data_IF_550297969670
#
_entry.id   IF_550297969670
#
_cell.length_a   1.000
_cell.length_b   1.000
_cell.length_c   1.000
_cell.angle_alpha   90.00
_cell.angle_beta   90.00
_cell.angle_gamma   90.00
#
_symmetry.space_group_name_H-M   'P 1'
#
loop_
_entity.id
_entity.type
_entity.pdbx_description
1 polymer ?
#
# COMPACT_ATOMS: atom_id res chain seq x y z
N UNK A 1 32.49 21.68 -0.82
CA UNK A 1 33.17 20.70 -1.38
C UNK A 1 33.07 19.50 -0.76
N UNK A 2 33.34 17.94 -1.71
CA UNK A 2 33.14 17.71 -3.00
C UNK A 2 33.50 16.50 -3.68
N UNK A 3 32.61 16.20 -4.80
CA UNK A 3 32.53 14.86 -5.18
C UNK A 3 33.77 13.87 -5.14
N UNK A 4 33.46 12.77 -5.12
CA UNK A 4 33.65 11.94 -6.31
C UNK A 4 32.63 10.28 -5.76
N UNK A 5 31.95 10.00 -7.18
CA UNK A 5 31.58 8.65 -7.07
C UNK A 5 32.51 7.72 -7.29
N UNK A 6 33.10 6.10 -7.23
CA UNK A 6 33.85 5.44 -7.60
C UNK A 6 33.27 3.94 -7.67
N UNK A 7 33.25 3.16 -8.77
CA UNK A 7 32.98 1.66 -9.36
C UNK A 7 33.23 1.44 -10.75
N UNK A 8 33.11 -0.05 -11.34
CA UNK A 8 33.93 -0.71 -10.33
C UNK A 8 35.43 -1.33 -10.77
N UNK A 9 36.16 -2.68 -10.46
CA UNK A 9 37.05 -3.18 -11.69
C UNK A 9 37.04 -4.22 -11.21
N UNK A 10 37.24 -5.25 -12.58
CA UNK A 10 36.95 -6.78 -12.22
C UNK A 10 38.12 -7.19 -13.33
N UNK A 11 38.95 -8.50 -13.23
CA UNK A 11 39.57 -9.39 -13.84
C UNK A 11 39.79 -10.47 -13.57
N UNK A 12 39.40 -12.03 -13.24
CA UNK A 12 39.56 -12.68 -14.99
C UNK A 12 41.48 -13.06 -14.37
N UNK A 13 41.86 -14.66 -14.59
CA UNK A 13 41.03 -15.62 -14.91
C UNK A 13 42.18 -17.27 -14.91
N UNK A 14 41.17 -18.04 -14.59
CA UNK A 14 41.45 -19.68 -14.95
C UNK A 14 40.82 -20.63 -14.38
N UNK A 15 39.92 -21.00 -15.17
CA UNK A 15 39.83 -22.23 -16.39
C UNK A 15 40.19 -23.32 -15.93
N UNK A 16 39.26 -24.33 -15.64
CA UNK A 16 39.73 -25.69 -16.63
C UNK A 16 38.32 -26.02 -17.12
N UNK A 17 38.44 -27.17 -18.20
CA UNK A 17 37.65 -27.63 -18.77
C UNK A 17 37.72 -29.23 -18.41
N UNK A 18 36.52 -30.09 -18.79
CA UNK A 18 35.61 -30.05 -20.00
C UNK A 18 35.16 -31.52 -20.05
N UNK A 19 33.50 -31.47 -20.75
CA UNK A 19 33.00 -32.86 -20.82
C UNK A 19 32.00 -33.20 -19.66
N UNK A 20 30.96 -33.80 -19.67
CA UNK A 20 29.92 -33.69 -20.73
C UNK A 20 29.13 -34.94 -21.03
N UNK A 21 27.72 -35.23 -21.39
CA UNK A 21 27.12 -36.36 -22.19
C UNK A 21 25.87 -37.12 -21.28
N UNK A 22 24.49 -36.82 -21.80
CA UNK A 22 23.80 -38.04 -20.82
C UNK A 22 23.73 -38.77 -22.00
N UNK A 23 22.98 -40.12 -21.30
CA UNK A 23 22.76 -40.84 -21.91
C UNK A 23 21.17 -41.75 -21.09
N UNK A 24 20.67 -42.43 -22.01
CA UNK A 24 19.07 -42.69 -21.36
C UNK A 24 18.88 -44.46 -22.23
N UNK A 25 17.98 -44.61 -21.59
CA UNK A 25 17.74 -45.91 -22.21
C UNK A 25 18.61 -47.83 -21.55
N UNK A 26 18.22 -48.37 -21.36
CA UNK A 26 16.71 -49.33 -21.16
C UNK A 26 17.26 -50.75 -20.43
N UNK A 27 16.61 -51.38 -19.70
CA UNK A 27 15.01 -52.00 -19.81
C UNK A 27 14.88 -52.88 -18.79
N UNK A 28 13.44 -53.32 -18.62
CA UNK A 28 13.21 -54.79 -18.06
C UNK A 28 13.58 -55.28 -16.80
N UNK A 29 12.42 -55.70 -15.45
CA UNK A 29 11.30 -56.39 -15.87
C UNK A 29 10.51 -56.52 -14.87
N UNK A 30 9.14 -57.19 -14.58
CA UNK A 30 8.54 -57.75 -13.98
C UNK A 30 7.63 -57.28 -12.17
N UNK A 31 6.89 -57.62 -11.53
CA UNK A 31 5.81 -58.57 -12.20
C UNK A 31 4.42 -57.63 -11.22
N UNK A 32 3.26 -58.12 -11.19
CA UNK A 32 1.49 -57.75 -11.21
C UNK A 32 1.59 -57.80 -9.47
N UNK A 33 0.75 -57.63 -9.51
CA UNK A 33 -0.83 -57.39 -9.59
C UNK A 33 -1.68 -56.46 -8.88
N UNK A 34 -2.64 -55.93 -9.10
CA UNK A 34 -4.07 -55.93 -10.38
C UNK A 34 -5.37 -55.20 -10.37
N UNK A 35 -6.17 -55.11 -10.54
CA UNK A 35 -7.54 -54.54 -11.03
C UNK A 35 -8.64 -54.85 -10.56
N UNK A 36 -10.03 -54.83 -10.99
CA UNK A 36 -10.66 -53.43 -11.43
C UNK A 36 -12.26 -52.94 -11.16
N UNK A 37 -12.21 -52.01 -11.96
CA UNK A 37 -13.46 -51.62 -12.08
C UNK A 37 -13.30 -51.13 -13.83
N UNK A 38 -14.28 -50.93 -14.92
CA UNK A 38 -14.24 -50.74 -16.46
C UNK A 38 -15.45 -49.68 -16.56
N UNK A 39 -15.44 -49.08 -17.43
CA UNK A 39 -16.68 -47.92 -18.05
C UNK A 39 -15.64 -47.35 -19.41
N UNK A 40 -15.50 -48.05 -20.67
CA UNK A 40 -15.21 -47.28 -22.04
C UNK A 40 -14.81 -46.18 -22.41
N UNK A 41 -13.84 -45.85 -23.33
CA UNK A 41 -13.57 -44.97 -23.94
C UNK A 41 -14.69 -44.54 -25.45
N UNK A 42 -14.88 -43.43 -25.83
CA UNK A 42 -14.58 -43.45 -27.07
C UNK A 42 -13.68 -41.74 -27.34
N UNK A 43 -13.34 -42.42 -29.52
CA UNK A 43 -11.84 -41.40 -29.66
C UNK A 43 -12.43 -40.09 -30.24
N UNK A 44 -11.25 -39.47 -30.72
CA UNK A 44 -11.11 -38.50 -32.13
C UNK A 44 -10.50 -36.81 -31.40
N UNK A 45 -8.70 -37.24 -31.74
CA UNK A 45 -8.17 -36.12 -31.94
C UNK A 45 -7.67 -35.63 -33.12
N UNK A 46 -8.07 -35.02 -34.19
CA UNK A 46 -7.68 -34.62 -35.33
C UNK A 46 -6.18 -33.58 -35.33
N UNK A 47 -5.39 -34.06 -35.84
CA UNK A 47 -4.30 -32.81 -36.06
C UNK A 47 -4.26 -32.06 -37.68
N UNK A 48 -4.34 -30.71 -37.73
CA UNK A 48 -3.42 -30.53 -39.25
C UNK A 48 -2.36 -29.76 -39.28
N UNK A 49 -1.44 -29.74 -39.75
CA UNK A 49 -0.40 -28.51 -40.05
C UNK A 49 -0.44 -28.15 -41.11
N UNK A 50 0.00 -27.30 -41.51
CA UNK A 50 0.00 -26.01 -42.29
C UNK A 50 -0.02 -24.51 -41.71
N UNK A 51 1.14 -23.52 -42.57
CA UNK A 51 2.51 -24.01 -43.28
C UNK A 51 3.44 -23.36 -42.50
N UNK A 52 4.25 -23.73 -43.25
CA UNK A 52 5.92 -23.40 -42.65
C UNK A 52 6.62 -21.62 -42.34
N UNK A 53 7.18 -21.76 -41.58
CA UNK A 53 8.08 -20.10 -41.39
C UNK A 53 9.13 -19.89 -42.25
N UNK A 54 9.12 -18.45 -42.54
CA UNK A 54 10.42 -17.77 -42.60
C UNK A 54 11.00 -16.91 -42.43
N UNK A 55 12.29 -16.71 -42.59
CA UNK A 55 13.54 -15.68 -41.83
C UNK A 55 13.49 -14.33 -42.14
N UNK A 56 13.89 -13.78 -41.02
CA UNK A 56 14.68 -12.61 -40.83
C UNK A 56 14.26 -11.49 -41.82
N UNK A 57 14.12 -10.35 -41.09
CA UNK A 57 14.86 -9.02 -41.22
C UNK A 57 15.28 -7.92 -40.37
N UNK A 58 15.73 -7.10 -39.45
CA UNK A 58 15.62 -6.46 -38.69
C UNK A 58 15.74 -5.41 -39.42
N UNK A 59 14.45 -4.34 -39.66
CA UNK A 59 14.85 -3.33 -39.82
C UNK A 59 13.92 -2.17 -39.09
N UNK A 60 14.51 -1.25 -37.94
CA UNK A 60 14.01 -0.14 -37.15
C UNK A 60 12.34 0.65 -38.13
N UNK A 61 10.98 0.21 -37.69
CA UNK A 61 9.97 1.20 -37.70
C UNK A 61 8.94 1.33 -37.00
N UNK A 62 8.36 2.61 -36.50
CA UNK A 62 7.54 2.77 -35.55
C UNK A 62 6.29 1.93 -36.18
N UNK A 63 5.22 1.45 -35.48
CA UNK A 63 3.89 1.13 -35.99
C UNK A 63 2.86 1.54 -35.70
N UNK A 64 1.97 2.16 -37.16
CA UNK A 64 0.91 2.98 -37.08
C UNK A 64 0.37 2.91 -35.94
N UNK A 65 -0.75 4.00 -35.31
CA UNK A 65 -1.47 4.05 -34.55
C UNK A 65 -2.65 3.87 -34.87
N UNK A 66 -3.61 2.81 -33.98
CA UNK A 66 -4.71 2.32 -34.27
C UNK A 66 -5.61 2.80 -33.16
N UNK A 67 -7.13 3.54 -33.69
CA UNK A 67 -7.73 3.70 -32.43
C UNK A 67 -8.48 2.97 -32.22
N UNK A 68 -8.29 1.86 -31.05
CA UNK A 68 -8.48 1.33 -30.08
C UNK A 68 -8.77 1.93 -29.03
N UNK A 69 -9.74 2.50 -28.20
CA UNK A 69 -9.74 2.98 -26.59
C UNK A 69 -10.09 1.79 -25.45
N UNK A 70 -9.29 0.38 -25.66
CA UNK A 70 -8.62 0.03 -24.45
C UNK A 70 -7.70 0.76 -23.97
N UNK A 71 -7.43 0.09 -22.10
CA UNK A 71 -6.90 1.16 -21.93
C UNK A 71 -5.45 -0.15 -21.41
N UNK A 72 -4.09 -0.24 -22.58
CA UNK A 72 -3.06 -0.91 -22.53
C UNK A 72 -2.61 -1.01 -21.15
N UNK A 73 -3.36 -2.25 -20.49
CA UNK A 73 -2.28 -2.88 -18.95
C UNK A 73 -0.71 -2.86 -18.81
N UNK A 74 -0.69 -1.58 -18.02
CA UNK A 74 0.68 -1.56 -17.84
C UNK A 74 1.02 -2.48 -17.00
N UNK A 75 2.00 -3.59 -16.94
CA UNK A 75 2.75 -4.38 -15.52
C UNK A 75 4.30 -4.22 -15.59
N UNK A 76 4.62 -4.24 -14.19
CA UNK A 76 5.89 -3.96 -14.28
C UNK A 76 6.76 -5.35 -14.43
N UNK A 77 8.02 -5.52 -13.91
CA UNK A 77 9.20 -6.66 -14.41
C UNK A 77 8.75 -7.56 -13.53
N UNK A 78 7.50 -7.49 -13.06
CA UNK A 78 7.39 -8.97 -12.42
C UNK A 78 5.76 -9.41 -12.85
N UNK A 79 5.34 -9.09 -13.90
CA UNK A 79 4.11 -9.31 -14.38
C UNK A 79 3.20 -8.61 -13.77
N UNK A 80 3.27 -7.93 -12.53
CA UNK A 80 2.06 -7.41 -11.66
C UNK A 80 1.45 -6.09 -12.58
N UNK A 81 -0.20 -6.36 -12.57
CA UNK A 81 -0.71 -4.92 -13.72
C UNK A 81 -0.21 -4.18 -12.22
N UNK A 82 0.00 -2.61 -12.74
CA UNK A 82 -0.01 -1.03 -12.21
C UNK A 82 -0.77 -0.18 -13.01
N UNK A 83 -1.72 0.18 -11.98
CA UNK A 83 -2.56 1.54 -12.66
C UNK A 83 -1.66 2.76 -12.67
N UNK A 84 -2.00 3.25 -14.50
CA UNK A 84 -0.84 4.17 -14.69
C UNK A 84 -1.11 5.68 -14.12
N UNK A 85 -2.72 5.44 -13.36
CA UNK A 85 -2.70 6.91 -12.78
C UNK A 85 -2.25 7.44 -11.07
N UNK A 86 -1.27 6.63 -10.44
CA UNK A 86 -0.66 6.43 -9.77
C UNK A 86 0.51 5.46 -9.51
N UNK A 87 0.99 4.99 -10.53
CA UNK A 87 2.31 3.96 -10.55
C UNK A 87 2.30 2.76 -9.33
N UNK A 88 0.77 2.31 -8.75
CA UNK A 88 0.88 1.85 -8.07
C UNK A 88 0.60 0.03 -8.33
N UNK A 89 0.92 -0.91 -7.73
CA UNK A 89 0.31 -2.56 -8.27
C UNK A 89 -1.25 -2.23 -7.64
N UNK A 90 -2.12 -2.88 -8.63
CA UNK A 90 -3.63 -3.34 -8.19
C UNK A 90 -3.63 -4.22 -7.08
N UNK A 91 -2.95 -5.14 -7.09
CA UNK A 91 -2.40 -6.23 -5.33
C UNK A 91 -1.35 -6.22 -4.31
N UNK A 92 -1.65 -4.38 -3.78
CA UNK A 92 -0.03 -4.45 -3.25
C UNK A 92 0.44 -5.31 -1.96
N UNK A 93 1.65 -5.38 -1.67
CA UNK A 93 2.02 -6.68 -0.98
C UNK A 93 1.76 -5.71 0.32
N UNK A 94 0.32 -6.71 1.10
CA UNK A 94 0.32 -6.70 2.56
C UNK A 94 0.97 -7.55 3.75
N UNK A 95 1.62 -7.95 3.08
CA UNK A 95 2.48 -8.98 4.08
C UNK A 95 3.88 -8.36 5.14
N UNK A 96 3.55 -8.97 6.18
CA UNK A 96 4.48 -8.34 6.72
C UNK A 96 6.32 -8.51 6.25
N UNK A 97 7.27 -7.61 6.21
CA UNK A 97 8.66 -7.63 6.13
C UNK A 97 9.50 -8.77 7.10
N UNK A 98 10.60 -9.55 6.22
CA UNK A 98 11.04 -9.93 7.21
C UNK A 98 11.84 -9.97 8.80
N UNK A 99 12.16 -8.46 8.27
CA UNK A 99 12.73 -7.75 9.43
C UNK A 99 11.88 -7.16 10.68
N UNK A 100 10.61 -6.96 9.80
CA UNK A 100 9.71 -6.64 10.96
C UNK A 100 8.96 -7.53 12.40
N UNK A 101 9.27 -6.17 13.37
CA UNK A 101 9.22 -6.90 14.89
C UNK A 101 7.95 -6.53 15.20
N UNK A 102 7.04 -5.89 14.86
CA UNK A 102 5.37 -5.30 15.35
C UNK A 102 4.60 -5.25 13.88
N UNK A 103 3.49 -5.76 14.42
CA UNK A 103 2.11 -5.30 13.17
C UNK A 103 1.75 -4.03 13.13
N UNK A 104 1.69 -3.76 11.85
CA UNK A 104 0.94 -2.64 11.26
C UNK A 104 0.15 -2.36 10.52
N UNK A 105 -0.48 -1.53 10.43
CA UNK A 105 -2.32 -1.23 10.05
C UNK A 105 -2.23 -1.63 8.68
N UNK A 106 -3.27 -2.73 8.31
CA UNK A 106 -3.64 -3.27 6.78
C UNK A 106 -4.88 -2.47 6.39
N UNK A 107 -5.83 -1.85 6.82
CA UNK A 107 -6.61 -1.11 6.04
C UNK A 107 -6.14 -0.04 5.92
N UNK A 108 -7.13 1.04 5.07
CA UNK A 108 -6.99 1.73 3.90
C UNK A 108 -7.44 3.26 4.50
N UNK A 109 -7.01 4.10 4.17
CA UNK A 109 -8.02 4.98 4.24
C UNK A 109 -8.51 6.32 3.36
N UNK A 110 -9.69 6.00 3.09
CA UNK A 110 -10.72 7.09 2.18
C UNK A 110 -10.04 8.47 1.88
N UNK A 111 -9.86 8.71 1.01
CA UNK A 111 -9.41 10.48 0.84
C UNK A 111 -10.48 11.49 0.55
N UNK A 112 -10.61 12.81 0.46
CA UNK A 112 -11.88 13.31 0.14
C UNK A 112 -11.21 14.04 -0.90
N UNK A 113 -10.48 13.48 -1.86
CA UNK A 113 -9.99 13.86 -3.08
C UNK A 113 -10.81 13.07 -4.21
N UNK A 114 -11.71 13.26 -4.86
CA UNK A 114 -12.10 12.65 -6.26
C UNK A 114 -11.72 12.39 -7.22
N UNK A 115 -11.68 10.97 -7.44
CA UNK A 115 -10.77 10.20 -8.52
C UNK A 115 -11.22 10.16 -9.90
N UNK A 116 -10.38 11.03 -10.78
CA UNK A 116 -11.28 11.51 -12.66
C UNK A 116 -11.17 9.84 -13.09
N UNK A 117 -11.96 10.24 -13.84
CA UNK A 117 -12.53 9.19 -14.50
C UNK A 117 -13.60 8.25 -13.68
N UNK A 118 -13.80 8.60 -12.30
CA UNK A 118 -14.68 7.33 -11.71
C UNK A 118 -15.35 9.01 -10.69
N UNK A 119 -16.43 7.75 -10.22
CA UNK A 119 -17.45 8.53 -9.16
C UNK A 119 -16.92 8.78 -7.58
N UNK A 120 -15.61 8.29 -7.20
CA UNK A 120 -15.67 7.64 -5.95
C UNK A 120 -14.15 8.53 -5.57
N UNK A 121 -13.71 8.19 -4.44
CA UNK A 121 -12.32 9.34 -4.07
C UNK A 121 -11.20 8.48 -3.77
N UNK A 122 -9.79 8.80 -3.91
CA UNK A 122 -8.62 8.27 -3.74
C UNK A 122 -8.81 7.29 -2.49
N UNK A 123 -7.86 5.71 -2.96
CA UNK A 123 -7.72 5.15 -1.08
C UNK A 123 -6.41 5.32 -1.00
N UNK A 124 -6.05 6.07 0.41
CA UNK A 124 -4.27 6.16 0.86
C UNK A 124 -3.89 4.82 1.11
N UNK A 125 -2.70 4.38 0.88
CA UNK A 125 -1.82 3.33 1.38
C UNK A 125 -2.22 2.81 2.84
N UNK A 126 -1.90 1.82 3.46
CA UNK A 126 -2.12 1.19 4.55
C UNK A 126 -0.66 1.34 5.28
N UNK A 127 -0.61 1.22 6.84
CA UNK A 127 0.98 1.43 7.28
C UNK A 127 1.66 0.94 6.56
N UNK A 128 0.82 -0.19 6.88
CA UNK A 128 1.66 -1.74 6.26
C UNK A 128 2.25 -1.58 5.05
N UNK A 129 1.73 -1.37 3.71
CA UNK A 129 1.92 -0.50 2.50
C UNK A 129 3.57 0.42 2.13
N UNK A 130 2.70 0.87 3.79
CA UNK A 130 3.37 2.20 3.17
C UNK A 130 5.03 2.22 3.65
N UNK A 131 5.37 1.16 4.89
CA UNK A 131 6.38 0.46 5.61
C UNK A 131 7.00 -0.12 4.26
N UNK A 132 6.20 -1.42 4.11
CA UNK A 132 6.83 -1.78 2.86
C UNK A 132 7.34 -1.38 1.14
N UNK A 133 7.01 -0.10 1.08
CA UNK A 133 7.46 0.97 0.05
C UNK A 133 8.34 1.54 0.69
N UNK A 134 8.81 1.87 1.99
CA UNK A 134 10.07 2.48 2.51
C UNK A 134 11.02 1.43 2.34
N UNK A 135 11.07 0.19 2.97
CA UNK A 135 12.63 -1.31 3.03
C UNK A 135 12.55 -0.61 1.57
N UNK A 136 11.50 -1.19 0.65
CA UNK A 136 11.60 -1.29 -1.04
C UNK A 136 12.79 -0.25 -1.64
N UNK A 137 12.60 0.62 -1.00
CA UNK A 137 13.30 1.87 -1.47
C UNK A 137 14.60 2.51 -0.51
N UNK A 138 14.97 1.57 0.33
CA UNK A 138 15.94 1.89 0.62
C UNK A 138 15.87 3.29 1.50
N UNK A 139 14.85 3.70 2.14
CA UNK A 139 14.43 4.96 2.88
C UNK A 139 13.47 4.30 4.36
N UNK A 140 13.96 3.29 4.82
CA UNK A 140 13.46 2.33 5.90
C UNK A 140 13.85 1.50 7.24
N UNK A 141 15.15 2.16 7.02
CA UNK A 141 16.71 1.42 7.59
C UNK A 141 16.29 2.27 8.65
N UNK A 142 16.33 3.78 8.92
CA UNK A 142 15.91 4.28 10.15
C UNK A 142 14.68 4.95 10.54
N UNK A 143 13.67 3.61 10.31
CA UNK A 143 12.42 3.97 10.31
C UNK A 143 11.66 3.42 11.36
N UNK A 144 11.76 3.00 12.57
CA UNK A 144 10.80 2.08 13.71
C UNK A 144 9.50 2.03 13.25
N UNK A 145 8.60 0.87 13.41
CA UNK A 145 7.07 0.52 13.27
C UNK A 145 6.30 1.36 13.83
N UNK A 146 6.89 2.00 15.30
CA UNK A 146 6.26 2.83 15.98
C UNK A 146 5.83 4.14 15.30
N UNK A 147 6.60 4.19 14.36
CA UNK A 147 6.58 5.65 13.63
C UNK A 147 5.95 5.71 12.73
N UNK A 148 5.81 4.72 12.04
CA UNK A 148 4.59 4.30 10.51
C UNK A 148 3.76 5.03 10.43
N UNK A 149 2.46 5.31 11.91
CA UNK A 149 1.34 5.46 12.15
C UNK A 149 1.41 7.04 11.85
N UNK A 150 2.13 7.71 13.13
CA UNK A 150 2.83 9.45 12.31
C UNK A 150 3.20 10.09 11.14
N UNK A 151 3.71 8.73 10.41
CA UNK A 151 4.45 9.70 9.29
C UNK A 151 3.48 8.94 7.76
N UNK A 152 2.45 8.02 8.00
CA UNK A 152 0.98 8.28 7.32
C UNK A 152 0.27 9.19 7.53
N UNK A 153 -0.40 9.44 8.53
CA UNK A 153 -1.07 10.35 9.07
C UNK A 153 -0.39 11.62 8.63
N UNK A 154 0.66 11.72 8.65
CA UNK A 154 1.20 12.94 8.25
C UNK A 154 1.25 13.48 6.47
N UNK A 155 1.47 12.55 5.49
CA UNK A 155 1.43 11.94 4.84
C UNK A 155 0.11 12.13 3.78
N UNK A 156 -0.67 11.34 4.47
CA UNK A 156 -2.59 11.53 4.73
C UNK A 156 -2.53 13.41 4.51
N UNK A 157 -2.33 14.01 5.85
CA UNK A 157 -3.00 15.56 5.71
C UNK A 157 -2.32 16.23 4.81
N UNK A 158 -0.61 15.79 4.23
CA UNK A 158 -0.51 16.81 3.39
C UNK A 158 -0.91 16.95 2.53
N UNK A 159 -1.34 15.19 1.61
CA UNK A 159 -1.98 15.11 0.12
C UNK A 159 -3.40 15.83 0.00
N UNK A 160 -4.03 15.96 1.68
CA UNK A 160 -5.56 16.79 1.77
C UNK A 160 -5.50 18.42 1.71
N UNK A 161 -3.67 18.72 2.08
CA UNK A 161 -3.97 20.17 2.63
C UNK A 161 -3.36 20.23 0.94
N UNK A 162 -2.46 20.09 0.25
CA UNK A 162 -2.11 19.80 -1.28
C UNK A 162 -3.38 19.99 -2.07
N UNK A 163 -4.80 19.13 -1.71
CA UNK A 163 -5.23 19.32 -2.67
C UNK A 163 -6.43 20.09 -2.39
N UNK A 164 -6.84 21.17 -0.84
CA UNK A 164 -7.45 21.61 -0.65
C UNK A 164 -6.81 23.34 -1.17
N UNK A 165 -5.58 23.07 -1.43
CA UNK A 165 -4.82 24.73 -2.07
C UNK A 165 -4.95 24.37 -3.49
N UNK A 166 -5.13 23.18 -4.44
CA UNK A 166 -5.67 23.35 -5.93
C UNK A 166 -6.96 23.36 -5.83
N UNK A 167 -7.93 22.67 -5.02
CA UNK A 167 -9.44 23.42 -5.28
C UNK A 167 -10.03 25.13 -5.10
N UNK A 168 -8.85 25.47 -4.09
CA UNK A 168 -8.79 26.78 -3.74
C UNK A 168 -7.97 27.50 -4.96
N UNK A 169 -7.38 27.34 -5.98
CA UNK A 169 -6.66 27.77 -7.14
C UNK A 169 -7.89 27.91 -8.32
N UNK A 170 -8.69 26.70 -8.37
CA UNK A 170 -9.58 26.54 -9.47
C UNK A 170 -10.81 27.08 -9.09
N UNK A 171 -11.64 27.12 -8.03
CA UNK A 171 -12.52 28.01 -7.33
C UNK A 171 -12.14 29.66 -7.69
N UNK A 172 -11.05 30.43 -7.71
CA UNK A 172 -10.38 31.37 -7.89
C UNK A 172 -10.71 31.25 -9.13
N UNK A 173 -9.58 30.92 -9.91
CA UNK A 173 -9.76 31.39 -11.38
C UNK A 173 -10.85 30.76 -12.07
N UNK A 174 -11.39 29.75 -11.99
CA UNK A 174 -12.69 28.87 -13.18
C UNK A 174 -13.65 28.94 -12.09
N UNK A 175 -14.50 30.09 -11.45
CA UNK A 175 -15.47 29.76 -10.48
C UNK A 175 -16.97 28.84 -11.29
N UNK A 176 -16.73 28.55 -12.82
CA UNK A 176 -17.98 28.22 -13.30
C UNK A 176 -17.31 26.31 -13.53
N UNK A 177 -16.20 26.13 -13.43
CA UNK A 177 -15.61 24.86 -13.68
C UNK A 177 -15.42 24.07 -12.23
N UNK A 178 -16.84 23.90 -11.83
CA UNK A 178 -17.55 23.10 -10.67
C UNK A 178 -16.41 21.50 -10.55
N UNK A 179 -16.43 21.17 -9.23
CA UNK A 179 -16.14 19.57 -9.26
C UNK A 179 -15.14 18.74 -10.07
N UNK A 180 -14.16 19.39 -10.38
CA UNK A 180 -12.24 19.61 -10.88
C UNK A 180 -12.35 18.35 -10.17
N UNK A 181 -11.33 16.89 -10.85
CA UNK A 181 -10.84 15.98 -9.78
C UNK A 181 -9.51 15.40 -10.63
N UNK A 182 -9.03 14.93 -9.13
CA UNK A 182 -7.52 14.08 -9.41
C UNK A 182 -7.46 12.74 -10.34
N UNK A 183 -7.20 13.39 -11.60
CA UNK A 183 -7.00 12.18 -12.64
C UNK A 183 -5.92 11.22 -12.67
N UNK A 184 -4.42 12.00 -11.93
CA UNK A 184 -3.35 11.55 -12.05
C UNK A 184 -2.16 12.00 -11.21
N UNK A 185 -1.62 11.99 -10.26
CA UNK A 185 -0.15 12.13 -9.77
C UNK A 185 1.38 11.38 -9.86
N UNK A 186 2.19 12.30 -9.98
CA UNK A 186 3.66 11.78 -10.07
C UNK A 186 4.61 12.64 -9.59
N UNK A 187 5.45 11.57 -8.56
CA UNK A 187 6.90 12.28 -7.97
C UNK A 187 7.82 12.47 -8.88
N UNK A 188 8.36 14.11 -8.63
CA UNK A 188 9.77 14.37 -9.39
C UNK A 188 10.51 14.59 -8.61
N UNK A 189 10.60 14.41 -7.64
CA UNK A 189 11.96 15.11 -6.49
C UNK A 189 13.56 15.49 -6.99
N UNK A 190 13.61 15.24 -8.08
CA UNK A 190 14.96 15.49 -8.71
C UNK A 190 14.73 16.71 -9.78
N UNK A 191 13.74 17.11 -10.21
CA UNK A 191 13.70 17.88 -10.41
C UNK A 191 13.10 19.27 -10.24
N UNK A 192 13.68 20.25 -10.03
CA UNK A 192 13.67 21.38 -9.61
C UNK A 192 12.85 22.45 -10.50
N UNK A 193 11.30 23.02 -10.44
CA UNK A 193 11.11 24.09 -10.57
C UNK A 193 11.98 24.82 -11.36
N UNK A 194 11.66 26.11 -12.00
CA UNK A 194 12.85 27.22 -12.62
C UNK A 194 12.78 28.13 -11.53
N UNK A 195 11.68 28.19 -11.01
CA UNK A 195 11.41 29.13 -9.88
C UNK A 195 11.95 28.48 -8.28
N UNK A 196 11.85 27.27 -8.02
CA UNK A 196 12.82 26.85 -7.01
C UNK A 196 14.15 26.81 -7.74
N UNK A 197 14.62 26.85 -8.39
CA UNK A 197 16.42 26.59 -9.06
C UNK A 197 16.41 28.21 -8.59
N UNK A 198 15.65 29.44 -9.24
CA UNK A 198 16.09 30.55 -8.77
C UNK A 198 16.21 31.43 -7.60
N UNK A 199 15.21 30.59 -6.94
CA UNK A 199 14.73 30.54 -5.29
C UNK A 199 16.55 30.09 -4.92
N UNK A 200 17.06 29.00 -4.96
CA UNK A 200 17.95 28.45 -4.44
C UNK A 200 19.23 29.10 -4.43
N UNK A 201 19.55 30.11 -5.81
CA UNK A 201 20.59 31.06 -5.91
C UNK A 201 20.57 32.23 -5.15
N UNK A 202 18.87 32.71 -4.83
CA UNK A 202 18.68 33.52 -4.04
C UNK A 202 19.19 33.18 -2.68
N UNK A 203 19.43 32.13 -1.94
CA UNK A 203 19.42 31.77 -0.62
C UNK A 203 18.35 31.49 0.06
N UNK A 204 17.26 31.27 -0.83
CA UNK A 204 16.38 30.44 -0.03
C UNK A 204 16.50 28.98 -0.24
N UNK A 205 15.54 27.80 0.89
CA UNK A 205 15.61 26.68 1.08
C UNK A 205 14.83 25.94 -0.34
N UNK A 206 16.11 25.23 -0.90
CA UNK A 206 15.40 24.52 -1.78
C UNK A 206 14.18 23.32 -1.66
N UNK A 207 13.14 22.88 -2.39
CA UNK A 207 12.10 21.94 -1.74
C UNK A 207 12.71 20.94 -1.34
N UNK A 208 12.22 19.83 -0.91
CA UNK A 208 12.75 18.52 -0.47
C UNK A 208 12.35 17.31 -1.37
N UNK A 209 10.94 18.19 -1.44
CA UNK A 209 9.98 16.98 -2.67
C UNK A 209 8.88 18.07 -3.98
N UNK A 210 8.94 17.57 -4.24
CA UNK A 210 7.86 17.90 -5.96
C UNK A 210 7.28 16.93 -5.93
N UNK A 211 5.53 17.04 -6.59
CA UNK A 211 4.92 16.47 -7.38
C UNK A 211 3.96 16.97 -8.34
N UNK A 212 4.06 16.46 -9.58
CA UNK A 212 2.94 16.61 -10.29
C UNK A 212 1.35 16.35 -10.40
N UNK A 213 0.72 17.17 -9.92
CA UNK A 213 -0.79 16.23 -10.41
C UNK A 213 -1.81 16.86 -11.60
N UNK A 214 -2.00 16.10 -12.20
CA UNK A 214 -3.22 16.25 -13.48
C UNK A 214 -4.33 16.13 -13.15
N UNK A 215 -5.19 17.56 -12.74
CA UNK A 215 -6.34 17.98 -13.08
C UNK A 215 -7.21 17.20 -13.75
N UNK A 216 -8.40 16.76 -13.63
CA UNK A 216 -9.21 16.69 -14.79
C UNK A 216 -10.78 18.09 -14.23
N UNK A 217 -10.87 18.77 -14.93
CA UNK A 217 -11.99 19.85 -14.89
C UNK A 217 -13.62 19.07 -15.31
N UNK A 218 -14.57 19.76 -15.04
CA UNK A 218 -15.77 19.44 -15.42
C UNK A 218 -16.19 19.71 -17.16
N UNK A 219 -15.33 20.43 -18.11
CA UNK A 219 -15.17 20.15 -19.12
C UNK A 219 -14.72 19.27 -20.11
N UNK A 220 -13.81 18.66 -19.12
CA UNK A 220 -12.95 17.80 -19.79
C UNK A 220 -11.11 17.84 -19.85
N UNK A 221 -11.25 19.57 -19.57
CA UNK A 221 -9.51 19.92 -19.98
C UNK A 221 -9.03 19.22 -18.44
N UNK A 222 -7.61 18.93 -18.92
CA UNK A 222 -6.69 18.45 -17.73
C UNK A 222 -5.61 19.50 -18.07
N UNK A 223 -5.55 19.77 -16.70
CA UNK A 223 -4.56 20.67 -16.31
C UNK A 223 -3.42 20.16 -15.20
N UNK A 224 -1.77 20.66 -15.41
CA UNK A 224 -0.89 19.79 -14.80
C UNK A 224 -0.97 20.79 -13.60
N UNK A 225 -1.15 20.82 -12.35
CA UNK A 225 -0.53 21.26 -11.13
C UNK A 225 0.92 20.90 -11.11
N UNK A 226 1.50 22.08 -10.45
CA UNK A 226 3.39 21.76 -9.42
C UNK A 226 2.98 21.90 -8.11
N UNK A 227 3.37 20.88 -7.49
CA UNK A 227 3.40 21.14 -5.63
C UNK A 227 4.87 21.07 -5.30
N UNK A 228 5.00 21.91 -4.75
CA UNK A 228 7.01 22.41 -4.45
C UNK A 228 6.64 21.92 -2.59
N UNK A 229 7.33 20.81 -1.76
CA UNK A 229 7.35 20.53 -0.44
C UNK A 229 8.57 21.40 0.26
N UNK A 230 8.67 21.94 0.82
CA UNK A 230 9.61 22.55 1.92
C UNK A 230 9.55 22.48 3.22
N UNK A 231 10.81 22.30 3.95
CA UNK A 231 11.04 22.17 5.20
C UNK A 231 11.43 22.82 5.87
N UNK A 232 11.24 23.23 7.05
CA UNK A 232 11.87 24.15 8.25
C UNK A 232 12.22 23.39 9.73
N UNK A 233 13.24 22.98 9.72
CA UNK A 233 13.41 22.55 11.20
C UNK A 233 13.42 23.27 11.96
N UNK A 234 13.34 24.29 12.16
CA UNK A 234 12.97 25.49 13.56
C UNK A 234 11.41 25.16 14.08
N UNK A 235 10.70 24.61 13.05
CA UNK A 235 9.48 24.62 13.52
C UNK A 235 9.16 22.62 13.90
N UNK A 236 9.63 21.98 13.43
CA UNK A 236 9.28 20.04 13.34
C UNK A 236 9.77 20.17 15.17
N UNK A 237 10.02 20.73 15.85
CA UNK A 237 9.60 20.75 17.24
C UNK A 237 8.58 21.17 17.77
N UNK A 238 7.09 21.95 17.15
CA UNK A 238 6.36 22.24 16.95
C UNK A 238 4.84 21.42 16.19
N UNK A 239 5.76 20.16 16.04
CA UNK A 239 5.03 19.58 14.40
C UNK A 239 4.20 17.95 15.90
N UNK A 240 2.50 17.96 15.75
CA UNK A 240 2.16 17.14 16.50
C UNK A 240 1.41 16.26 15.26
N UNK A 241 1.06 14.44 15.94
CA UNK A 241 0.24 13.74 14.66
C UNK A 241 -1.10 14.61 14.43
N UNK A 242 -1.08 14.59 12.87
CA UNK A 242 -2.48 15.71 12.36
C UNK A 242 -3.87 14.05 12.10
N UNK A 243 -4.27 14.67 12.31
CA UNK A 243 -5.88 14.07 11.85
C UNK A 243 -5.72 14.66 10.64
N UNK A 244 -6.61 13.93 9.43
CA UNK A 244 -6.45 14.03 8.26
C UNK A 244 -6.54 15.07 7.25
N UNK A 245 -7.07 16.11 8.51
CA UNK A 245 -7.34 17.73 7.68
C UNK A 245 -7.15 19.12 8.92
N UNK A 246 -6.26 18.48 9.84
CA UNK A 246 -5.67 19.54 10.68
C UNK A 246 -4.93 20.37 9.77
N UNK A 247 -5.25 21.80 10.27
CA UNK A 247 -3.93 23.24 8.90
C UNK A 247 -2.91 23.43 10.23
N UNK A 248 -2.73 22.93 11.12
CA UNK A 248 -1.96 23.91 11.92
C UNK A 248 -0.68 22.73 13.08
N UNK A 249 -1.06 21.51 13.18
CA UNK A 249 -0.84 20.35 13.82
C UNK A 249 0.99 20.22 13.10
N UNK A 250 1.05 20.19 11.85
CA UNK A 250 2.18 19.94 10.86
C UNK A 250 2.85 21.44 10.27
N UNK A 251 3.86 21.81 11.06
CA UNK A 251 4.12 23.16 10.46
C UNK A 251 5.71 23.54 10.13
N UNK A 252 6.61 22.48 10.61
CA UNK A 252 7.72 22.32 9.86
C UNK A 252 7.62 22.06 8.02
N UNK A 253 6.53 21.36 7.67
CA UNK A 253 6.37 20.81 6.09
C UNK A 253 5.27 22.39 5.86
N UNK A 254 5.89 22.80 4.93
CA UNK A 254 5.15 23.89 3.85
C UNK A 254 4.93 23.49 2.51
N UNK A 255 3.79 24.11 1.79
CA UNK A 255 3.47 23.38 0.68
C UNK A 255 3.20 24.42 -0.55
N UNK A 256 3.50 24.60 -1.65
CA UNK A 256 3.04 25.22 -2.66
C UNK A 256 2.30 24.66 -3.80
N UNK A 257 1.04 24.71 -4.27
CA UNK A 257 0.83 24.05 -5.10
C UNK A 257 0.25 25.29 -5.90
N UNK A 258 0.49 25.05 -7.28
CA UNK A 258 0.23 26.19 -8.44
C UNK A 258 -0.08 25.29 -9.64
N UNK A 259 -0.33 26.36 -10.87
CA UNK A 259 -0.99 25.87 -12.30
C UNK A 259 0.22 25.59 -13.10
N UNK A 260 0.67 24.48 -13.91
CA UNK A 260 2.09 24.60 -14.95
C UNK A 260 1.98 25.55 -16.04
N UNK A 261 3.43 25.91 -16.23
CA UNK A 261 3.10 27.06 -16.99
C UNK A 261 3.72 26.48 -18.42
N UNK A 262 2.21 25.82 -18.63
CA UNK A 262 2.55 24.48 -20.09
C UNK A 262 1.48 24.85 -20.84
N UNK A 263 0.47 26.48 -20.62
CA UNK A 263 -0.34 26.91 -21.41
C UNK A 263 -0.76 28.71 -21.11
N UNK A 264 -0.89 29.21 -22.09
CA UNK A 264 -0.94 30.58 -22.13
C UNK A 264 -2.15 30.90 -20.93
N UNK A 265 -3.43 29.52 -20.50
CA UNK A 265 -4.29 29.83 -19.61
C UNK A 265 -3.74 29.61 -17.96
N UNK A 266 -2.53 28.36 -17.94
CA UNK A 266 -2.29 28.80 -16.49
C UNK A 266 -1.59 29.18 -16.11
N UNK A 267 -1.04 30.32 -17.29
CA UNK A 267 0.40 31.65 -16.99
C UNK A 267 -1.22 32.59 -16.95
N UNK A 268 -1.86 32.63 -17.21
CA UNK A 268 -3.03 33.79 -17.06
C UNK A 268 -3.40 33.06 -15.42
N UNK A 269 -3.87 32.40 -15.31
CA UNK A 269 -3.80 31.78 -13.73
C UNK A 269 -3.20 32.17 -12.79
N UNK A 270 -1.44 31.77 -13.02
CA UNK A 270 -0.59 32.46 -11.77
C UNK A 270 -0.30 33.90 -12.05
N UNK A 271 -1.18 34.69 -12.77
CA UNK A 271 -0.93 36.22 -12.60
C UNK A 271 -2.60 36.43 -11.94
N UNK A 272 -3.78 35.69 -12.34
CA UNK A 272 -4.80 36.53 -11.95
C UNK A 272 -5.52 36.11 -10.49
N UNK A 273 -4.78 35.18 -9.80
CA UNK A 273 -5.00 33.98 -8.68
C UNK A 273 -4.49 35.19 -7.38
N UNK A 274 -3.56 35.82 -7.51
CA UNK A 274 -3.34 36.96 -6.44
C UNK A 274 -3.74 37.99 -6.43
N UNK A 275 -3.96 38.51 -7.41
CA UNK A 275 -4.84 39.95 -7.67
C UNK A 275 -6.30 39.49 -7.42
N UNK A 276 -6.77 38.31 -7.68
CA UNK A 276 -8.34 37.92 -7.28
C UNK A 276 -8.33 37.66 -5.71
N UNK A 277 -7.65 37.18 -5.22
CA UNK A 277 -7.61 36.39 -3.58
C UNK A 277 -7.69 37.61 -3.12
N UNK A 278 -6.53 39.00 -3.46
CA UNK A 278 -6.51 40.15 -2.89
C UNK A 278 -7.59 40.92 -3.10
N UNK A 279 -8.23 41.43 -3.85
CA UNK A 279 -9.23 41.99 -4.91
C UNK A 279 -10.53 41.98 -3.63
N UNK A 280 -10.77 40.49 -3.81
CA UNK A 280 -12.29 39.13 -2.89
C UNK A 280 -12.39 39.30 -1.54
N UNK A 281 -10.96 39.95 -1.16
CA UNK A 281 -10.95 39.37 0.28
C UNK A 281 -11.09 37.69 0.78
N UNK A 282 -10.83 37.09 -0.09
CA UNK A 282 -10.81 35.70 -0.19
C UNK A 282 -9.86 35.16 1.05
N UNK A 283 -10.51 34.38 1.88
CA UNK A 283 -9.64 33.44 2.82
C UNK A 283 -9.08 32.46 2.25
N UNK A 284 -8.22 32.08 2.62
CA UNK A 284 -7.56 30.79 2.23
C UNK A 284 -8.34 29.55 2.19
N UNK A 285 -7.59 28.36 1.36
CA UNK A 285 -8.75 27.18 1.66
C UNK A 285 -8.94 26.73 3.24
N UNK A 286 -9.86 26.53 2.62
CA UNK A 286 -11.17 26.28 4.37
C UNK A 286 -10.80 24.43 4.77
N UNK A 287 -9.98 23.43 5.51
CA UNK A 287 -10.09 22.69 5.59
C UNK A 287 -10.85 21.91 6.55
N UNK A 288 -10.62 22.92 7.80
CA UNK A 288 -12.10 22.83 8.72
C UNK A 288 -13.46 22.33 8.09
N UNK A 289 -13.99 22.75 7.18
CA UNK A 289 -14.97 22.23 5.95
C UNK A 289 -15.16 20.91 5.43
N UNK A 290 -13.73 20.13 5.52
CA UNK A 290 -13.45 18.71 5.11
C UNK A 290 -13.61 17.61 6.57
N UNK A 291 -13.11 17.76 7.29
CA UNK A 291 -12.81 17.48 8.58
C UNK A 291 -14.73 16.91 9.25
N UNK A 292 -15.23 17.64 9.36
CA UNK A 292 -16.88 17.54 9.50
C UNK A 292 -17.31 16.57 8.56
N UNK A 293 -16.79 15.94 7.37
CA UNK A 293 -17.40 14.81 6.53
C UNK A 293 -16.84 13.15 6.30
N UNK A 294 -15.80 13.62 7.28
CA UNK A 294 -15.28 12.52 7.48
C UNK A 294 -15.01 11.68 8.86
N UNK A 295 -14.93 12.80 10.10
CA UNK A 295 -15.10 12.52 11.01
C UNK A 295 -16.71 11.48 12.04
N UNK A 296 -16.59 10.15 11.91
CA UNK A 296 -17.72 9.44 12.09
C UNK A 296 -17.27 8.11 12.88
N UNK A 297 -15.86 7.41 12.42
CA UNK A 297 -15.28 6.16 12.54
C UNK A 297 -14.22 5.97 13.55
N UNK A 298 -13.89 7.08 14.21
CA UNK A 298 -12.57 6.93 15.04
C UNK A 298 -13.00 7.25 17.02
N UNK A 299 -14.14 7.27 17.62
CA UNK A 299 -15.00 7.82 18.83
C UNK A 299 -15.14 6.33 18.89
N UNK A 300 -14.33 5.84 19.99
CA UNK A 300 -14.77 4.04 19.93
C UNK A 300 -13.80 3.56 21.39
N UNK A 301 -13.13 4.30 21.64
CA UNK A 301 -12.40 3.82 22.89
C UNK A 301 -13.94 3.71 24.41
N UNK A 302 -14.11 1.85 23.79
CA UNK A 302 -14.40 1.65 25.36
C UNK A 302 -13.11 1.69 25.91
N UNK A 303 -12.67 1.45 27.19
CA UNK A 303 -11.94 1.42 28.42
C UNK A 303 -11.95 0.18 28.42
N UNK A 304 -11.28 -1.27 27.89
CA UNK A 304 -11.40 -2.41 27.76
C UNK A 304 -9.97 -2.50 28.19
N UNK A 305 -9.77 -3.35 29.17
CA UNK A 305 -7.92 -3.81 29.96
C UNK A 305 -7.09 -4.18 28.90
N UNK A 306 -6.29 -3.30 28.81
CA UNK A 306 -5.28 -3.77 27.70
C UNK A 306 -4.27 -5.35 27.99
N UNK A 307 -4.26 -5.65 27.06
CA UNK A 307 -3.16 -7.18 27.67
C UNK A 307 -1.35 -6.71 27.54
N UNK A 308 -1.01 -7.33 28.32
CA UNK A 308 0.47 -6.77 28.59
C UNK A 308 1.06 -7.50 27.51
N UNK A 309 2.48 -6.83 26.56
CA UNK A 309 3.34 -7.83 25.71
C UNK A 309 3.62 -9.04 26.68
N UNK A 310 3.92 -9.31 27.58
CA UNK A 310 4.51 -10.41 27.96
C UNK A 310 2.98 -11.66 27.99
N UNK A 311 2.07 -11.06 28.13
CA UNK A 311 0.69 -12.01 28.46
C UNK A 311 0.77 -11.94 26.50
N UNK A 312 0.78 -11.50 26.17
CA UNK A 312 0.29 -11.61 24.86
C UNK A 312 1.69 -12.71 23.90
N UNK A 313 2.56 -12.15 24.40
CA UNK A 313 3.93 -12.81 23.55
C UNK A 313 4.12 -14.55 24.46
N UNK A 314 3.73 -14.58 25.77
CA UNK A 314 3.19 -15.57 26.42
C UNK A 314 2.22 -16.84 26.10
N UNK A 315 1.12 -16.01 25.49
CA UNK A 315 0.31 -16.70 25.17
C UNK A 315 0.08 -16.87 23.48
N UNK A 316 0.87 -16.44 22.52
CA UNK A 316 1.58 -16.81 21.24
C UNK A 316 2.16 -17.78 21.37
N UNK A 317 3.21 -18.20 22.74
CA UNK A 317 4.10 -18.98 22.87
C UNK A 317 3.59 -20.31 23.20
N UNK A 318 2.30 -19.96 24.20
CA UNK A 318 1.22 -21.21 24.15
C UNK A 318 0.35 -21.91 22.90
N UNK A 319 -0.05 -20.78 22.39
CA UNK A 319 -0.20 -21.40 21.12
C UNK A 319 0.20 -22.21 19.82
N UNK A 320 1.57 -21.13 19.85
CA UNK A 320 2.79 -22.09 19.17
C UNK A 320 3.07 -23.98 19.12
N UNK A 321 3.09 -23.38 20.60
CA UNK A 321 3.63 -25.20 20.67
C UNK A 321 2.54 -26.36 20.62
N UNK A 322 1.23 -25.76 21.54
CA UNK A 322 0.31 -26.38 21.57
C UNK A 322 -0.71 -26.67 20.70
N UNK A 323 -0.75 -25.98 19.15
CA UNK A 323 -1.37 -25.85 18.43
C UNK A 323 -0.81 -26.32 16.96
N UNK A 324 0.89 -26.44 17.36
CA UNK A 324 1.53 -27.19 16.24
C UNK A 324 1.26 -27.82 15.04
N UNK A 325 0.35 -29.27 15.65
CA UNK A 325 -0.49 -29.97 15.01
C UNK A 325 -0.87 -29.70 13.45
N UNK A 326 -2.38 -29.10 14.32
CA UNK A 326 -3.11 -28.03 13.66
C UNK A 326 -2.51 -27.03 12.58
N UNK A 327 -1.56 -26.14 13.08
CA UNK A 327 -0.64 -25.18 12.09
C UNK A 327 -0.30 -25.99 10.89
N UNK A 328 0.52 -27.20 11.23
CA UNK A 328 1.25 -27.93 10.20
C UNK A 328 0.22 -28.90 9.16
N UNK A 329 -1.25 -29.06 9.54
CA UNK A 329 -2.22 -29.73 8.76
C UNK A 329 -3.27 -28.98 8.37
N UNK A 330 -2.83 -27.46 8.43
CA UNK A 330 -3.89 -26.19 7.60
C UNK A 330 -2.27 -26.27 6.40
N UNK A 331 -0.83 -26.40 6.71
CA UNK A 331 -0.37 -26.07 5.66
C UNK A 331 -0.25 -27.29 4.31
N UNK A 332 -0.82 -28.73 4.97
CA UNK A 332 -0.67 -29.75 4.16
C UNK A 332 -1.77 -30.15 3.83
N UNK A 333 -2.52 -29.76 3.84
CA UNK A 333 -4.27 -29.98 3.37
C UNK A 333 -4.38 -30.17 2.02
N UNK A 334 -4.63 -31.27 1.46
CA UNK A 334 -4.49 -31.39 0.06
C UNK A 334 -6.11 -30.71 -0.84
N UNK A 335 -7.60 -30.54 0.08
CA UNK A 335 -8.60 -29.72 -1.10
C UNK A 335 -8.91 -29.27 -0.07
N UNK A 336 -10.03 -28.79 -0.40
CA UNK A 336 -10.58 -27.37 0.24
C UNK A 336 -11.26 -28.18 1.51
N UNK A 337 -12.02 -29.14 1.61
CA UNK A 337 -12.72 -29.82 2.70
C UNK A 337 -11.93 -30.30 3.42
N UNK A 338 -10.22 -30.69 3.65
CA UNK A 338 -9.51 -30.89 4.52
C UNK A 338 -8.87 -29.70 5.20
N UNK A 339 -8.95 -28.53 4.25
CA UNK A 339 -8.32 -26.99 4.76
C UNK A 339 -9.48 -26.89 5.56
N UNK A 340 -10.43 -26.54 5.38
CA UNK A 340 -11.16 -25.81 6.45
C UNK A 340 -11.65 -26.57 7.51
N UNK A 341 -11.82 -27.95 7.58
CA UNK A 341 -11.19 -28.80 9.26
C UNK A 341 -10.36 -28.55 9.62
N UNK A 342 -9.52 -28.49 9.50
CA UNK A 342 -8.21 -28.47 9.81
C UNK A 342 -7.91 -26.79 10.00
N UNK A 343 -8.29 -25.88 9.32
CA UNK A 343 -9.29 -24.33 10.03
C UNK A 343 -9.35 -24.27 11.27
N UNK A 344 -10.17 -25.00 11.07
CA UNK A 344 -11.70 -24.99 12.52
C UNK A 344 -11.09 -25.47 13.60
N UNK A 345 -10.07 -26.96 13.29
CA UNK A 345 -9.49 -27.45 14.59
C UNK A 345 -8.45 -26.49 14.82
N UNK A 346 -8.27 -25.92 14.02
CA UNK A 346 -6.79 -24.25 14.65
C UNK A 346 -7.72 -23.39 15.45
N UNK A 347 -8.66 -22.92 14.81
CA UNK A 347 -9.51 -22.12 15.74
C UNK A 347 -10.08 -22.39 16.86
N UNK A 348 -10.61 -23.59 16.89
CA UNK A 348 -10.75 -24.47 18.55
C UNK A 348 -9.35 -24.75 19.09
N UNK A 349 -8.28 -25.08 18.65
CA UNK A 349 -7.10 -25.06 19.46
C UNK A 349 -7.10 -23.84 20.11
N UNK A 350 -6.87 -22.42 19.53
CA UNK A 350 -6.56 -21.36 19.88
C UNK A 350 -8.07 -20.96 20.95
N UNK A 351 -9.07 -20.97 20.48
CA UNK A 351 -9.60 -20.76 21.60
C UNK A 351 -9.91 -21.98 23.02
N UNK A 352 -9.64 -22.87 22.86
CA UNK A 352 -9.00 -23.46 23.89
C UNK A 352 -8.01 -22.76 25.04
N UNK A 353 -7.26 -21.78 24.25
CA UNK A 353 -6.20 -21.06 24.79
C UNK A 353 -7.02 -19.71 25.85
N UNK A 354 -7.33 -19.00 24.52
CA UNK A 354 -7.82 -17.54 24.69
C UNK A 354 -8.90 -17.38 25.36
N UNK A 355 -10.22 -18.46 24.69
CA UNK A 355 -11.43 -18.39 25.15
C UNK A 355 -12.11 -19.35 25.60
N UNK A 356 -11.19 -20.23 26.84
CA UNK A 356 -11.83 -21.59 27.11
C UNK A 356 -13.41 -21.74 27.30
N UNK A 357 -14.16 -20.96 28.09
CA UNK A 357 -15.56 -21.23 28.27
C UNK A 357 -16.52 -21.46 26.90
N UNK A 358 -15.83 -20.48 25.81
CA UNK A 358 -16.85 -20.48 24.35
C UNK A 358 -16.12 -21.41 23.48
N UNK A 359 -14.97 -22.02 23.67
CA UNK A 359 -14.60 -23.38 23.24
C UNK A 359 -14.97 -24.42 23.60
N UNK A 360 -15.13 -24.70 24.71
CA UNK A 360 -15.75 -25.62 25.33
C UNK A 360 -17.65 -25.37 25.04
N UNK A 361 -18.02 -24.59 24.71
CA UNK A 361 -19.20 -24.31 24.56
C UNK A 361 -19.61 -24.09 22.85
N UNK A 362 -18.79 -24.03 22.41
CA UNK A 362 -18.78 -24.87 20.66
C UNK A 362 -18.38 -25.87 20.75
N UNK A 363 -17.90 -27.18 21.72
CA UNK A 363 -17.37 -27.90 21.20
C UNK A 363 -18.59 -28.94 22.02
N UNK A 364 -19.49 -28.34 23.06
CA UNK A 364 -20.87 -29.12 23.44
C UNK A 364 -21.74 -29.10 21.95
N UNK A 365 -21.48 -27.76 21.37
CA UNK A 365 -22.80 -27.32 20.20
C UNK A 365 -22.75 -28.31 19.39
N UNK A 366 -21.41 -29.27 18.95
CA UNK A 366 -20.55 -29.83 17.50
C UNK A 366 -21.19 -31.43 18.01
N UNK A 367 -21.20 -31.55 19.50
CA UNK A 367 -22.29 -33.16 20.45
C UNK A 367 -23.57 -33.14 20.42
N UNK A 368 -24.16 -31.86 20.12
CA UNK A 368 -26.22 -32.00 20.18
C UNK A 368 -26.36 -31.58 18.88
N UNK A 369 -25.45 -31.60 17.91
CA UNK A 369 -25.63 -31.36 15.76
C UNK A 369 -26.65 -30.18 15.81
N UNK A 370 -27.30 -28.97 16.63
CA UNK A 370 -28.04 -28.26 16.07
C UNK A 370 -27.30 -27.10 15.55
N UNK A 371 -27.54 -26.70 13.98
CA UNK A 371 -26.57 -26.28 12.96
C UNK A 371 -26.83 -24.81 13.89
N UNK A 372 -28.24 -24.24 14.03
CA UNK A 372 -28.24 -22.63 14.40
C UNK A 372 -27.29 -22.42 16.09
N UNK A 373 -27.21 -23.35 17.08
CA UNK A 373 -26.55 -23.85 18.69
C UNK A 373 -24.98 -23.52 17.88
N UNK A 374 -24.55 -24.14 16.83
CA UNK A 374 -23.21 -24.27 16.39
C UNK A 374 -22.96 -23.04 16.24
N UNK A 375 -23.49 -22.79 15.05
CA UNK A 375 -23.38 -21.32 14.43
C UNK A 375 -23.16 -19.98 15.33
N UNK A 376 -23.56 -19.88 16.57
CA UNK A 376 -23.72 -18.99 17.34
C UNK A 376 -22.30 -19.36 18.40
N UNK A 377 -22.38 -20.48 18.58
CA UNK A 377 -21.39 -20.79 19.38
C UNK A 377 -19.62 -20.61 18.81
N UNK A 378 -19.57 -21.08 17.71
CA UNK A 378 -18.66 -20.86 16.72
C UNK A 378 -18.54 -19.11 16.43
N UNK A 379 -19.64 -18.33 16.21
CA UNK A 379 -19.64 -16.81 16.69
C UNK A 379 -18.89 -16.06 17.33
N UNK A 380 -19.42 -16.49 18.86
CA UNK A 380 -18.91 -16.95 19.81
C UNK A 380 -17.22 -16.18 20.44
N UNK A 381 -17.05 -17.65 20.28
CA UNK A 381 -15.83 -18.27 20.07
C UNK A 381 -14.96 -17.19 19.08
N UNK A 382 -15.18 -17.05 17.74
CA UNK A 382 -14.58 -16.72 16.83
C UNK A 382 -14.64 -14.63 17.31
N UNK A 383 -15.64 -14.12 17.37
CA UNK A 383 -15.40 -12.81 18.23
C UNK A 383 -14.25 -12.77 19.15
N UNK A 384 -14.58 -13.97 19.69
CA UNK A 384 -13.41 -13.63 21.58
C UNK A 384 -11.62 -13.50 20.68
N UNK A 385 -11.50 -14.40 19.82
CA UNK A 385 -10.09 -14.48 19.00
C UNK A 385 -9.78 -13.40 18.49
N UNK A 386 -10.62 -12.52 17.79
CA UNK A 386 -10.46 -11.74 16.86
C UNK A 386 -10.24 -10.39 17.78
N UNK A 387 -11.32 -10.23 18.71
CA UNK A 387 -11.27 -8.94 19.85
C UNK A 387 -9.70 -9.31 21.26
N UNK A 388 -9.20 -10.80 20.84
CA UNK A 388 -7.53 -10.83 21.29
C UNK A 388 -6.68 -10.45 20.32
N UNK A 389 -7.11 -10.80 19.14
CA UNK A 389 -6.20 -9.96 17.79
C UNK A 389 -5.67 -8.55 18.01
N UNK A 390 -7.04 -8.13 18.21
CA UNK A 390 -7.09 -6.44 17.81
C UNK A 390 -6.53 -5.66 19.17
N UNK A 391 -6.63 -6.66 20.28
CA UNK A 391 -6.54 -5.66 21.62
C UNK A 391 -4.59 -6.20 21.63
N UNK A 392 -4.46 -7.49 20.93
CA UNK A 392 -2.78 -7.88 20.78
C UNK A 392 -1.71 -6.69 19.98
N UNK A 393 -2.35 -6.73 18.84
CA UNK A 393 -1.61 -5.67 17.90
C UNK A 393 -1.70 -4.39 18.54
N UNK A 394 -2.74 -4.10 19.44
CA UNK A 394 -2.88 -2.79 20.00
C UNK A 394 -1.94 -2.34 20.83
N UNK A 395 -1.52 -2.97 22.07
CA UNK A 395 -0.62 -3.32 22.64
C UNK A 395 0.82 -3.23 22.38
N UNK A 396 0.94 -4.35 21.25
CA UNK A 396 2.30 -4.21 20.49
C UNK A 396 2.85 -3.16 19.87
N UNK A 397 1.57 -2.23 19.42
CA UNK A 397 1.76 -1.12 19.04
C UNK A 397 2.30 0.05 19.71
N UNK A 398 1.67 0.06 21.13
CA UNK A 398 1.78 0.76 22.22
C UNK A 398 4.08 0.56 22.74
N UNK A 399 4.12 -0.43 22.74
CA UNK A 399 5.30 -0.99 22.99
C UNK A 399 6.05 -0.48 21.81
N UNK A 400 5.39 -0.62 20.36
CA UNK A 400 6.46 -0.06 19.48
C UNK A 400 6.72 1.49 19.03
N UNK A 401 5.90 2.08 19.49
CA UNK A 401 5.66 3.73 19.83
C UNK A 401 6.51 3.61 21.44
N UNK A 402 6.83 3.64 22.90
CA UNK A 402 7.95 3.30 23.45
C UNK A 402 9.04 2.84 23.22
N UNK A 403 9.28 1.91 22.27
CA UNK A 403 10.94 1.79 22.02
C UNK A 403 11.22 3.01 21.13
N UNK A 404 10.49 3.66 20.08
CA UNK A 404 10.75 4.49 18.87
C UNK A 404 10.77 5.95 19.56
N UNK A 405 10.30 6.37 20.24
CA UNK A 405 10.58 7.07 21.74
C UNK A 405 11.65 6.94 22.71
N UNK A 406 11.95 6.02 23.02
CA UNK A 406 13.41 5.68 24.08
C UNK A 406 14.72 5.78 23.10
N UNK A 407 14.60 5.07 21.76
CA UNK A 407 15.60 5.18 20.88
C UNK A 407 15.62 6.59 20.62
N UNK A 408 15.03 7.68 20.60
CA UNK A 408 15.79 8.98 20.21
C UNK A 408 15.93 9.85 21.32
N UNK A 409 15.41 9.20 22.78
CA UNK A 409 16.24 9.95 23.80
C UNK A 409 17.33 9.53 24.50
N UNK A 410 17.63 8.24 23.39
CA UNK A 410 19.02 7.65 24.07
C UNK A 410 20.39 8.32 23.25
N UNK A 411 20.08 8.96 22.06
CA UNK A 411 21.23 9.44 20.99
C UNK A 411 21.47 10.83 21.50
N UNK A 412 21.10 11.58 22.45
CA UNK A 412 20.89 13.01 23.37
C UNK A 412 22.36 12.74 24.09
#
# INVERSE_FOLDING_TARGET
>A
MGNQLSSPLASDAAVARHKGGCPAQNDDEKRNESCPVRVKNVDGCPAQHDKKPSEVLLTGGCPVVKDDKEQKEVYNVYGQRIDPTNMMPYNPNQAPNEEQRYPLAQNRVQSTIPKGGTEGTWLYPSEQMFFNALKRKGKGEDVHEGDVKAIVSIHNNMNERAWAQVEHYEKVCHPELKNSKLLKFCGRPDEMTPIAWMKSILGFGKPFDRHDWIILRSDNTQVRYVIDYYFDDKKSAEDEVPELHSEDKVRSISMYARPAVDSVGALIDRLKFPFTTYLNGLKGPNLAARSALVESIHEGKNDVESFTVEEIQQTFAKIKESCKSCMQEVRTCGNEIQCSQAALALQLCMGRIICPPQAAAFTKALEIGDETVVEAAFDAMNSNLEQFQERGASAMQEQAVRESLTEKLGDI
#
